data_IF_079121926706
#
_entry.id   IF_079121926706
#
_cell.length_a   1.000
_cell.length_b   1.000
_cell.length_c   1.000
_cell.angle_alpha   90.00
_cell.angle_beta   90.00
_cell.angle_gamma   90.00
#
_symmetry.space_group_name_H-M   'P 1'
#
loop_
_entity.id
_entity.type
_entity.pdbx_description
1 polymer ?
#
# COMPACT_ATOMS: atom_id res chain seq x y z
N UNK A 1 18.54 -2.58 -2.01
CA UNK A 1 17.36 -3.40 -2.22
C UNK A 1 17.49 -4.91 -2.44
N UNK A 2 17.71 -5.23 -3.34
CA UNK A 2 18.54 -6.58 -4.29
C UNK A 2 18.68 -7.53 -2.55
N UNK A 3 19.43 -7.43 -1.83
CA UNK A 3 19.78 -8.36 -0.79
C UNK A 3 19.05 -8.39 -0.25
N UNK A 4 17.85 -7.68 0.61
CA UNK A 4 16.87 -7.51 1.53
C UNK A 4 15.75 -8.43 0.63
N UNK A 5 15.49 -8.59 -0.63
CA UNK A 5 14.22 -8.89 -1.59
C UNK A 5 14.50 -10.52 -1.26
N UNK A 6 15.94 -10.60 -1.89
CA UNK A 6 16.35 -12.30 -1.82
C UNK A 6 16.46 -12.85 -0.96
N UNK A 7 17.03 -12.10 0.81
CA UNK A 7 17.53 -12.97 1.91
C UNK A 7 17.01 -12.56 2.79
N UNK A 8 15.66 -11.77 2.50
CA UNK A 8 15.40 -11.50 3.72
C UNK A 8 16.28 -10.55 4.64
N UNK A 9 15.43 -9.84 6.09
CA UNK A 9 16.30 -8.55 6.64
C UNK A 9 17.82 -9.48 7.00
N UNK A 10 17.17 -10.62 8.09
CA UNK A 10 18.31 -11.25 9.09
C UNK A 10 19.57 -11.49 7.92
N UNK A 11 19.08 -12.15 6.47
CA UNK A 11 20.15 -12.71 5.64
C UNK A 11 21.34 -11.75 5.32
N UNK A 12 21.03 -10.76 5.19
CA UNK A 12 21.47 -9.86 4.58
C UNK A 12 23.06 -9.32 5.34
N UNK A 13 24.31 -9.27 4.49
CA UNK A 13 25.19 -9.03 5.63
C UNK A 13 26.26 -8.11 4.78
N UNK A 14 26.26 -6.81 5.49
CA UNK A 14 26.74 -5.25 5.48
C UNK A 14 28.11 -5.59 4.45
N UNK A 15 28.97 -6.61 4.69
CA UNK A 15 30.16 -6.83 4.09
C UNK A 15 29.72 -7.24 2.95
N UNK A 16 28.69 -7.77 2.11
CA UNK A 16 28.55 -8.39 1.09
C UNK A 16 27.68 -6.87 0.35
N UNK A 17 27.28 -6.26 0.69
CA UNK A 17 26.60 -4.97 -0.01
C UNK A 17 27.89 -4.23 -0.33
N UNK A 18 28.39 -3.81 0.53
CA UNK A 18 29.74 -3.19 0.27
C UNK A 18 30.19 -3.47 -0.72
N UNK A 19 30.67 -5.11 -1.13
CA UNK A 19 31.97 -5.42 -1.71
C UNK A 19 30.73 -5.56 -3.27
N UNK A 20 29.73 -5.33 -3.09
CA UNK A 20 29.03 -5.41 -4.64
C UNK A 20 28.97 -4.21 -5.34
N UNK A 21 28.40 -3.11 -4.10
CA UNK A 21 28.98 -1.67 -4.65
C UNK A 21 29.83 -1.14 -4.53
N UNK A 22 30.77 -1.77 -4.51
CA UNK A 22 32.84 -1.21 -4.78
C UNK A 22 32.89 -0.69 -3.73
N UNK A 23 32.17 0.01 -2.67
CA UNK A 23 32.93 0.82 -1.19
C UNK A 23 33.39 0.05 -0.58
N UNK A 24 34.12 0.36 0.66
CA UNK A 24 34.65 -0.11 2.21
C UNK A 24 32.88 -0.16 2.59
N UNK A 25 33.08 -1.23 3.82
CA UNK A 25 32.24 -1.65 5.00
C UNK A 25 32.16 -0.43 5.80
N UNK A 26 33.22 0.16 6.06
CA UNK A 26 33.35 1.15 7.06
C UNK A 26 32.60 2.62 6.10
N UNK A 27 32.35 2.66 4.94
CA UNK A 27 31.48 3.54 4.38
C UNK A 27 30.33 3.64 4.47
N UNK A 28 29.51 2.09 4.15
CA UNK A 28 28.06 1.85 4.40
C UNK A 28 27.84 2.23 5.83
N UNK A 29 28.57 1.83 6.77
CA UNK A 29 27.91 2.50 8.17
C UNK A 29 27.97 3.70 8.53
N UNK A 30 29.21 4.68 8.54
CA UNK A 30 29.52 5.78 8.06
C UNK A 30 28.42 6.64 7.02
N UNK A 31 27.42 6.02 6.53
CA UNK A 31 26.45 6.56 5.59
C UNK A 31 25.01 6.30 6.49
N UNK A 32 24.56 5.23 7.03
CA UNK A 32 23.33 4.25 6.35
C UNK A 32 23.68 4.32 8.49
N UNK A 33 24.80 4.41 9.11
CA UNK A 33 25.11 4.19 10.91
C UNK A 33 24.37 2.70 11.41
N UNK A 34 23.24 1.71 11.11
CA UNK A 34 23.29 0.47 11.05
C UNK A 34 22.81 0.04 9.91
N UNK A 35 22.47 -1.89 10.25
CA UNK A 35 21.51 -2.42 9.15
C UNK A 35 20.71 -1.39 9.58
N UNK A 36 19.78 -1.45 10.08
CA UNK A 36 18.58 -0.93 10.13
C UNK A 36 18.58 0.44 8.98
N UNK A 37 19.15 1.03 9.58
CA UNK A 37 19.28 2.40 8.76
C UNK A 37 19.51 2.40 6.98
N UNK A 38 20.21 0.90 6.74
CA UNK A 38 20.65 0.53 5.38
C UNK A 38 19.22 0.00 5.41
N UNK A 39 18.42 -1.12 5.79
CA UNK A 39 17.47 -1.20 5.41
C UNK A 39 15.81 -0.40 5.30
N UNK A 40 16.22 0.62 6.27
CA UNK A 40 15.35 2.01 5.95
C UNK A 40 15.44 2.40 4.87
N UNK A 41 16.62 2.84 4.43
CA UNK A 41 16.95 3.29 3.22
C UNK A 41 16.51 2.89 2.11
N UNK A 42 17.01 1.53 1.71
CA UNK A 42 16.10 0.45 0.89
C UNK A 42 14.72 0.25 1.04
N UNK A 43 14.00 0.34 2.18
CA UNK A 43 12.49 0.38 2.32
C UNK A 43 12.16 1.93 1.77
N UNK A 44 12.26 2.73 2.13
CA UNK A 44 12.19 4.34 1.46
C UNK A 44 12.20 4.29 0.23
N UNK A 45 13.34 3.90 -0.67
CA UNK A 45 13.59 4.04 -1.75
C UNK A 45 12.73 3.14 -3.18
N UNK A 46 11.95 1.80 -2.10
CA UNK A 46 10.94 0.72 -2.79
C UNK A 46 10.05 1.89 -2.54
N UNK A 47 9.14 2.63 -1.06
CA UNK A 47 8.08 2.99 -1.29
C UNK A 47 7.75 4.05 -2.23
N UNK A 48 8.75 5.03 -2.43
CA UNK A 48 8.79 5.83 -3.42
C UNK A 48 8.60 4.95 -5.41
N UNK A 49 9.55 4.27 -5.51
CA UNK A 49 9.27 3.63 -6.66
C UNK A 49 7.76 2.99 -7.11
N UNK A 50 7.12 2.94 -6.00
CA UNK A 50 5.38 2.76 -6.10
C UNK A 50 4.72 3.93 -7.02
N UNK A 51 5.25 5.04 -6.64
CA UNK A 51 4.02 6.08 -7.70
C UNK A 51 4.10 6.02 -8.48
N UNK A 52 5.48 5.85 -9.59
CA UNK A 52 5.07 5.33 -10.91
C UNK A 52 3.40 4.57 -11.23
N UNK A 53 3.52 3.50 -10.43
CA UNK A 53 2.29 2.75 -10.37
C UNK A 53 0.70 3.17 -10.43
N UNK A 54 0.80 4.26 -9.14
CA UNK A 54 -0.14 4.40 -9.20
C UNK A 54 -1.05 5.17 -9.76
N UNK A 55 -0.17 6.01 -10.52
CA UNK A 55 -0.94 7.21 -12.24
C UNK A 55 -2.11 6.05 -12.18
N UNK A 56 -3.55 6.09 -12.45
CA UNK A 56 -4.67 5.74 -13.54
C UNK A 56 -4.94 6.81 -14.55
N UNK A 57 -5.03 5.67 -15.56
CA UNK A 57 -5.38 6.25 -16.60
C UNK A 57 -7.23 7.60 -16.94
N UNK A 58 -6.86 8.92 -17.21
CA UNK A 58 -7.66 9.31 -17.03
C UNK A 58 -9.50 9.54 -17.31
N UNK A 59 -9.62 7.93 -17.96
CA UNK A 59 -10.98 7.24 -17.46
C UNK A 59 -11.19 6.67 -16.42
N UNK A 60 -10.16 6.24 -15.94
CA UNK A 60 -10.38 6.17 -14.79
C UNK A 60 -10.56 6.74 -13.41
N UNK A 61 -9.93 8.12 -13.91
CA UNK A 61 -9.91 9.12 -12.86
C UNK A 61 -11.21 9.43 -12.83
N UNK A 62 -11.58 9.32 -14.08
CA UNK A 62 -13.76 10.45 -14.36
C UNK A 62 -14.27 9.61 -13.88
N UNK A 63 -14.10 8.29 -13.56
CA UNK A 63 -14.79 7.18 -12.82
C UNK A 63 -14.99 7.24 -11.10
N UNK A 64 -14.07 8.11 -10.72
CA UNK A 64 -14.07 8.53 -9.07
C UNK A 64 -13.04 7.55 -8.37
N UNK A 65 -12.66 7.76 -6.83
CA UNK A 65 -11.93 7.47 -6.29
C UNK A 65 -12.02 5.79 -6.09
N UNK A 66 -13.35 5.49 -5.89
CA UNK A 66 -13.28 3.77 -6.00
C UNK A 66 -13.32 2.93 -7.05
N UNK A 67 -13.00 3.47 -8.00
CA UNK A 67 -12.50 2.86 -9.60
C UNK A 67 -11.37 2.79 -9.49
N UNK A 68 -10.72 3.93 -9.06
CA UNK A 68 -8.97 4.29 -9.04
C UNK A 68 -8.57 2.97 -8.27
N UNK A 69 -8.90 3.03 -6.70
CA UNK A 69 -8.53 1.63 -5.35
C UNK A 69 -9.01 0.02 -6.55
N UNK A 70 -10.02 0.16 -7.37
CA UNK A 70 -10.24 -0.94 -7.58
C UNK A 70 -9.15 -1.17 -8.89
N UNK A 71 -8.78 -0.71 -9.82
CA UNK A 71 -8.25 -0.42 -10.44
C UNK A 71 -6.54 -1.13 -10.53
N UNK A 72 -6.11 -0.18 -9.04
CA UNK A 72 -4.54 -0.17 -8.48
C UNK A 72 -4.59 -2.03 -7.82
N UNK A 73 -5.77 -2.71 -7.31
CA UNK A 73 -5.93 -3.63 -7.00
C UNK A 73 -5.87 -4.62 -7.28
N UNK A 74 -6.80 -4.36 -8.90
CA UNK A 74 -6.45 -5.45 -10.08
C UNK A 74 -5.10 -5.24 -10.93
N UNK A 75 -4.38 -4.60 -10.82
CA UNK A 75 -2.85 -3.74 -11.12
C UNK A 75 -1.84 -4.65 -10.67
N UNK A 76 -2.11 -4.75 -9.30
CA UNK A 76 -1.03 -5.26 -7.83
C UNK A 76 0.24 -6.21 -9.00
N UNK A 77 -0.54 -7.39 -9.38
CA UNK A 77 0.21 -8.49 -8.87
C UNK A 77 1.15 -8.75 -10.46
N UNK A 78 0.07 -8.02 -11.66
CA UNK A 78 1.13 -7.49 -13.02
C UNK A 78 2.16 -6.58 -12.98
N UNK A 79 2.30 -5.26 -11.67
CA UNK A 79 3.36 -4.86 -11.10
C UNK A 79 4.32 -5.64 -10.62
N UNK A 80 3.56 -6.50 -9.32
CA UNK A 80 4.52 -7.05 -8.50
C UNK A 80 5.34 -8.10 -9.65
N UNK A 81 4.47 -8.77 -11.16
CA UNK A 81 5.29 -9.50 -11.51
C UNK A 81 6.73 -9.06 -12.79
N UNK A 82 6.34 -7.89 -12.78
CA UNK A 82 7.40 -7.10 -13.49
C UNK A 82 8.85 -6.59 -12.89
N UNK A 83 8.81 -5.95 -11.43
CA UNK A 83 9.39 -5.34 -10.54
C UNK A 83 9.52 -5.89 -9.19
N UNK A 84 9.26 -7.45 -8.74
CA UNK A 84 8.89 -7.62 -7.23
C UNK A 84 9.53 -7.21 -6.33
N UNK A 85 10.91 -6.79 -6.37
CA UNK A 85 11.97 -5.92 -5.39
C UNK A 85 11.58 -5.26 -4.59
N UNK A 86 10.97 -4.24 -5.15
CA UNK A 86 10.42 -3.18 -4.30
C UNK A 86 9.31 -4.03 -3.31
N UNK A 87 8.29 -4.55 -3.92
CA UNK A 87 7.35 -4.82 -3.11
C UNK A 87 8.20 -6.07 -2.34
N UNK A 88 8.76 -6.65 -2.20
CA UNK A 88 8.90 -7.51 -1.20
C UNK A 88 9.95 -6.70 -0.03
N UNK A 89 10.49 -5.50 -0.50
CA UNK A 89 11.26 -4.98 0.44
C UNK A 89 10.24 -4.03 1.80
N UNK A 90 9.45 -3.76 0.89
CA UNK A 90 8.16 -3.19 1.64
C UNK A 90 7.08 -4.54 2.56
N UNK A 91 7.30 -5.26 1.79
CA UNK A 91 6.46 -6.44 2.82
C UNK A 91 7.64 -6.65 3.56
N UNK A 92 8.68 -7.30 3.61
CA UNK A 92 9.72 -7.05 4.96
C UNK A 92 9.46 -6.19 5.90
N UNK A 93 9.30 -5.09 5.43
CA UNK A 93 9.49 -3.63 6.52
C UNK A 93 7.71 -3.65 7.05
N UNK A 94 7.12 -3.86 6.76
CA UNK A 94 5.00 -4.05 7.10
C UNK A 94 5.48 -5.32 8.19
N UNK A 95 6.40 -6.44 8.02
CA UNK A 95 6.54 -7.10 9.24
C UNK A 95 7.00 -7.79 9.31
N UNK A 96 8.30 -6.44 9.57
CA UNK A 96 9.50 -6.50 10.63
C UNK A 96 8.88 -6.83 12.15
N UNK A 97 9.94 -7.64 12.51
CA UNK A 97 9.73 -7.84 14.23
C UNK A 97 10.51 -6.37 14.92
N UNK A 98 11.68 -5.73 14.52
CA UNK A 98 11.72 -4.36 15.08
C UNK A 98 10.78 -3.30 15.67
N UNK A 99 10.80 -2.97 16.78
CA UNK A 99 10.11 -1.79 16.83
C UNK A 99 10.54 -0.89 17.16
N UNK A 100 11.45 -0.06 17.12
CA UNK A 100 12.30 0.93 16.38
C UNK A 100 12.34 0.73 14.58
N UNK A 101 12.45 -0.23 14.10
CA UNK A 101 12.53 0.33 12.45
C UNK A 101 11.12 0.48 12.17
N UNK A 102 9.73 -0.02 12.51
CA UNK A 102 8.74 -0.10 12.52
C UNK A 102 8.25 1.46 12.31
N UNK A 103 8.98 1.88 13.92
CA UNK A 103 8.76 3.71 14.66
C UNK A 103 9.07 4.15 12.84
N UNK A 104 10.15 4.26 12.37
CA UNK A 104 11.18 5.05 11.68
C UNK A 104 9.87 4.73 10.46
N UNK A 105 9.69 3.54 10.04
CA UNK A 105 9.22 3.48 8.81
C UNK A 105 7.64 4.33 9.02
N UNK A 106 7.14 3.74 9.99
CA UNK A 106 5.74 4.86 10.06
C UNK A 106 6.05 6.49 10.10
N UNK A 107 7.33 6.75 10.64
CA UNK A 107 7.42 8.35 10.88
C UNK A 107 7.59 8.65 9.20
N UNK A 108 8.44 8.16 8.64
CA UNK A 108 8.63 8.21 6.84
C UNK A 108 6.68 8.27 6.00
N UNK A 109 6.22 7.55 6.43
CA UNK A 109 5.26 7.35 5.83
C UNK A 109 4.31 8.44 6.26
N UNK A 110 4.28 8.83 7.17
CA UNK A 110 3.56 9.49 7.52
C UNK A 110 3.81 10.91 7.35
N UNK A 111 5.16 11.10 6.94
CA UNK A 111 6.27 12.77 7.11
C UNK A 111 6.29 12.75 5.20
N UNK A 112 6.39 12.00 4.48
CA UNK A 112 6.61 12.16 3.65
C UNK A 112 5.34 11.89 2.19
N UNK A 113 4.33 11.14 2.63
CA UNK A 113 2.94 10.03 1.95
C UNK A 113 3.60 9.69 0.13
N UNK A 114 4.83 8.73 0.37
CA UNK A 114 5.61 8.32 -1.08
C UNK A 114 3.88 8.10 -1.52
N UNK A 115 3.06 7.60 -1.40
CA UNK A 115 2.15 6.60 -1.82
C UNK A 115 1.07 7.51 -2.21
N UNK A 116 0.84 8.95 -1.33
CA UNK A 116 0.04 9.81 -2.31
C UNK A 116 -1.41 9.51 -1.61
N UNK A 117 -1.34 9.17 -0.53
CA UNK A 117 -2.81 8.02 0.63
C UNK A 117 -3.66 9.64 0.78
N UNK A 118 -3.10 10.68 1.20
CA UNK A 118 -3.54 11.91 1.52
C UNK A 118 -4.34 12.43 0.67
N UNK A 119 -3.59 12.92 -0.54
CA UNK A 119 -3.55 13.80 -1.40
C UNK A 119 -5.09 13.31 -2.28
N UNK A 120 -5.09 11.76 -2.63
CA UNK A 120 -5.88 11.03 -3.04
C UNK A 120 -7.52 11.11 -1.65
N UNK A 121 -7.53 10.46 -1.13
CA UNK A 121 -8.58 10.98 0.23
C UNK A 121 -9.40 12.02 -0.01
N UNK A 122 -8.13 13.36 -0.47
CA UNK A 122 -8.56 14.57 -0.48
C UNK A 122 -9.62 14.81 -1.96
N UNK A 123 -8.78 14.05 -2.99
CA UNK A 123 -9.55 14.30 -4.31
C UNK A 123 -10.99 13.54 -4.17
N UNK A 124 -11.31 12.46 -3.52
CA UNK A 124 -12.56 11.65 -2.86
C UNK A 124 -13.64 12.23 -1.94
N UNK A 125 -13.25 12.65 -1.45
CA UNK A 125 -13.61 14.33 -0.74
C UNK A 125 -14.07 15.45 -1.40
N UNK A 126 -13.01 16.07 -2.58
CA UNK A 126 -13.25 16.95 -3.56
C UNK A 126 -14.87 16.61 -4.60
N UNK A 127 -14.86 14.95 -4.51
CA UNK A 127 -15.77 14.84 -5.42
C UNK A 127 -17.33 14.26 -4.45
N UNK A 128 -17.07 14.71 -3.35
CA UNK A 128 -18.13 14.22 -2.54
C UNK A 128 -18.60 12.61 -2.93
N UNK A 129 -17.48 12.06 -3.25
CA UNK A 129 -17.46 10.42 -2.85
C UNK A 129 -17.15 9.66 -1.54
N UNK A 130 -16.22 10.46 -0.72
CA UNK A 130 -15.98 9.88 0.37
C UNK A 130 -16.44 11.14 1.38
N UNK A 131 -16.77 10.88 2.41
CA UNK A 131 -17.40 11.47 3.46
C UNK A 131 -16.78 12.10 4.30
N UNK A 132 -16.79 13.23 5.05
CA UNK A 132 -16.16 13.90 6.01
C UNK A 132 -16.62 14.02 7.38
N UNK A 133 -17.27 13.17 8.18
CA UNK A 133 -17.86 13.46 9.22
C UNK A 133 -16.80 12.33 10.10
N UNK A 134 -15.74 11.97 9.32
CA UNK A 134 -14.14 11.32 10.12
C UNK A 134 -13.26 12.21 9.30
N UNK A 135 -12.31 11.86 10.68
CA UNK A 135 -11.30 12.56 10.95
C UNK A 135 -10.56 12.27 9.53
N UNK A 136 -9.40 13.13 8.86
CA UNK A 136 -8.39 13.06 8.02
C UNK A 136 -7.47 11.63 7.92
N UNK A 137 -7.26 11.58 9.12
CA UNK A 137 -6.05 10.86 9.48
C UNK A 137 -6.78 9.31 9.83
N UNK A 138 -7.77 9.37 10.03
CA UNK A 138 -8.00 7.92 10.13
C UNK A 138 -8.20 7.37 8.88
N UNK A 139 -9.03 7.87 8.14
CA UNK A 139 -9.77 8.40 6.60
C UNK A 139 -8.53 7.41 5.85
N UNK A 140 -7.42 8.58 6.32
CA UNK A 140 -5.81 8.40 5.40
C UNK A 140 -5.45 6.62 5.74
N UNK A 141 -5.19 6.63 7.41
CA UNK A 141 -4.69 5.38 7.96
C UNK A 141 -5.65 3.72 7.27
N UNK A 142 -7.21 4.10 7.25
CA UNK A 142 -7.96 3.04 6.76
C UNK A 142 -7.78 2.70 5.62
N UNK A 143 -7.31 3.53 4.46
CA UNK A 143 -7.31 3.24 2.93
C UNK A 143 -5.83 2.56 3.20
N UNK A 144 -4.71 2.98 3.56
CA UNK A 144 -3.83 2.55 3.57
C UNK A 144 -3.30 1.01 4.32
N UNK A 145 -4.01 0.72 5.36
CA UNK A 145 -4.06 -0.27 6.26
C UNK A 145 -4.98 -1.17 5.11
N UNK A 146 -5.99 -1.17 4.69
CA UNK A 146 -6.92 -2.01 4.13
C UNK A 146 -6.41 -2.47 2.61
N UNK A 147 -5.59 -1.24 1.90
CA UNK A 147 -5.00 -1.34 0.52
C UNK A 147 -3.83 -2.12 0.79
N UNK A 148 -2.62 -2.00 1.39
CA UNK A 148 -1.11 -3.20 2.04
C UNK A 148 -1.83 -4.61 2.19
N UNK A 149 -2.95 -4.52 3.04
CA UNK A 149 -3.44 -5.79 3.36
C UNK A 149 -4.29 -6.64 2.22
N UNK A 150 -5.09 -6.28 1.54
CA UNK A 150 -5.71 -6.64 0.60
C UNK A 150 -4.71 -7.14 -0.69
N UNK A 151 -3.68 -6.18 -1.21
CA UNK A 151 -2.64 -6.08 -1.92
C UNK A 151 -1.61 -7.48 -1.50
N UNK A 152 -1.28 -7.02 -0.34
CA UNK A 152 -0.35 -8.40 0.37
C UNK A 152 -1.26 -10.11 0.22
N UNK A 153 -2.55 -9.85 0.64
CA UNK A 153 -3.23 -11.52 0.38
C UNK A 153 -3.58 -11.68 -1.11
N UNK A 154 -3.28 -10.83 -1.94
CA UNK A 154 -3.48 -11.10 -3.66
C UNK A 154 -2.47 -11.63 -3.77
N UNK A 155 -1.31 -11.31 -3.51
CA UNK A 155 0.41 -11.51 -3.96
C UNK A 155 0.91 -12.84 -3.46
N UNK A 156 0.36 -12.73 -1.97
CA UNK A 156 0.97 -13.72 -1.45
C UNK A 156 0.28 -14.63 -0.52
N UNK A 157 0.14 -15.79 -1.38
CA UNK A 157 -0.78 -16.48 -0.46
C UNK A 157 -0.52 -17.41 0.63
N UNK A 158 0.52 -17.33 1.58
CA UNK A 158 0.55 -17.36 2.65
C UNK A 158 0.07 -16.44 3.94
N UNK A 159 0.13 -15.31 3.76
CA UNK A 159 -0.93 -14.21 4.40
C UNK A 159 -2.36 -14.39 4.63
N UNK A 160 -2.91 -14.70 3.33
CA UNK A 160 -4.02 -15.04 3.41
C UNK A 160 -4.68 -15.98 2.58
N UNK A 161 -4.41 -17.17 2.78
CA UNK A 161 -4.54 -18.31 1.94
C UNK A 161 -6.04 -18.49 1.83
N UNK A 162 -7.08 -18.53 2.53
CA UNK A 162 -8.21 -18.53 2.49
C UNK A 162 -9.33 -17.00 1.76
N UNK A 163 -8.29 -16.48 1.40
CA UNK A 163 -9.40 -15.37 0.37
C UNK A 163 -8.50 -15.46 -1.04
N UNK A 164 -7.58 -15.33 -1.09
CA UNK A 164 -6.98 -15.29 -2.74
C UNK A 164 -6.26 -16.59 -3.23
N UNK A 165 -6.19 -17.27 -1.89
CA UNK A 165 -5.61 -18.98 -2.25
C UNK A 165 -5.96 -19.63 -3.69
N UNK A 166 -5.16 -20.95 -3.67
CA UNK A 166 -5.34 -21.46 -4.85
C UNK A 166 -6.79 -22.07 -4.86
N UNK A 167 -7.21 -22.10 -4.12
CA UNK A 167 -8.94 -22.43 -4.14
C UNK A 167 -9.67 -21.34 -4.31
N UNK A 168 -9.34 -20.15 -4.70
CA UNK A 168 -10.11 -19.26 -5.09
C UNK A 168 -9.55 -18.69 -6.78
N UNK A 169 -9.08 -19.59 -7.52
CA UNK A 169 -7.80 -19.23 -8.67
C UNK A 169 -8.76 -19.20 -9.59
N UNK A 170 -10.58 -19.17 -9.74
CA UNK A 170 -10.80 -18.59 -11.00
C UNK A 170 -10.85 -17.38 -10.87
N UNK A 171 -10.74 -16.72 -12.03
CA UNK A 171 -10.90 -15.37 -12.44
C UNK A 171 -12.03 -14.68 -12.09
N UNK A 172 -13.22 -15.42 -12.27
CA UNK A 172 -14.64 -14.57 -11.52
C UNK A 172 -14.98 -14.69 -10.09
N UNK A 173 -14.23 -15.45 -9.13
CA UNK A 173 -13.80 -15.56 -8.00
C UNK A 173 -13.41 -14.54 -7.84
N UNK A 174 -11.96 -14.40 -8.03
CA UNK A 174 -11.20 -13.39 -7.99
C UNK A 174 -11.84 -11.94 -7.98
N UNK A 175 -12.44 -11.87 -9.10
CA UNK A 175 -13.02 -10.54 -9.77
C UNK A 175 -14.00 -10.29 -8.68
N UNK A 176 -15.14 -10.88 -7.93
CA UNK A 176 -16.21 -10.92 -7.35
C UNK A 176 -15.65 -10.47 -5.84
N UNK A 177 -14.55 -11.26 -5.31
CA UNK A 177 -13.92 -10.79 -4.32
C UNK A 177 -13.24 -9.30 -3.90
N UNK A 178 -12.68 -8.85 -5.08
CA UNK A 178 -12.01 -7.37 -5.44
C UNK A 178 -13.96 -6.73 -5.38
N UNK A 179 -14.52 -6.61 -6.27
CA UNK A 179 -15.73 -6.25 -6.26
C UNK A 179 -16.11 -5.83 -5.13
N UNK A 180 -16.08 -7.15 -3.59
CA UNK A 180 -16.89 -7.09 -2.68
C UNK A 180 -15.63 -6.29 -1.61
N UNK A 181 -14.75 -6.01 -1.63
CA UNK A 181 -13.96 -5.69 -0.82
C UNK A 181 -13.64 -4.09 -1.24
N UNK A 182 -14.25 -3.62 -2.21
CA UNK A 182 -14.42 -2.32 -2.97
C UNK A 182 -15.42 -1.67 -2.32
N UNK A 183 -16.77 -2.76 -2.79
CA UNK A 183 -17.87 -2.09 -2.07
C UNK A 183 -17.87 -2.32 -0.54
N UNK A 184 -17.49 -2.96 0.06
CA UNK A 184 -17.15 -2.60 1.83
C UNK A 184 -16.77 -1.17 2.10
N UNK A 185 -15.36 -1.29 1.13
CA UNK A 185 -14.69 0.20 1.50
C UNK A 185 -15.74 0.95 1.14
N UNK A 186 -16.52 1.28 -0.20
CA UNK A 186 -17.48 2.27 0.08
C UNK A 186 -18.59 2.49 1.34
N UNK A 187 -19.11 1.30 1.47
CA UNK A 187 -19.66 1.33 2.57
C UNK A 187 -19.17 2.02 3.38
N UNK A 188 -17.76 1.49 3.96
CA UNK A 188 -17.39 2.45 5.59
C UNK A 188 -17.25 3.75 5.25
N UNK A 189 -16.26 3.96 4.29
CA UNK A 189 -15.74 5.79 4.38
C UNK A 189 -16.65 6.61 2.74
N UNK A 190 -17.62 5.59 2.04
CA UNK A 190 -18.49 6.30 1.21
C UNK A 190 -19.40 7.37 1.52
N UNK A 191 -19.53 8.70 0.88
CA UNK A 191 -20.77 9.47 1.46
C UNK A 191 -22.15 9.21 1.49
N UNK A 192 -22.71 8.35 2.25
CA UNK A 192 -23.75 8.14 2.75
C UNK A 192 -25.07 8.61 1.67
N UNK A 193 -25.68 7.81 1.08
CA UNK A 193 -27.31 8.41 0.35
C UNK A 193 -27.77 9.44 1.10
N UNK A 194 -28.24 10.52 0.37
CA UNK A 194 -28.80 11.24 0.73
C UNK A 194 -30.48 10.82 1.12
N UNK A 195 -30.63 10.89 2.56
CA UNK A 195 -31.63 10.54 3.13
C UNK A 195 -32.77 11.56 2.68
N UNK A 196 -33.47 11.38 1.74
CA UNK A 196 -34.94 12.33 1.21
C UNK A 196 -35.81 12.14 2.54
N UNK A 197 -35.91 13.47 3.48
CA UNK A 197 -36.49 13.40 4.09
C UNK A 197 -37.90 13.52 3.60
N UNK A 198 -39.07 12.71 4.06
CA UNK A 198 -40.19 12.71 3.84
C UNK A 198 -40.91 14.32 3.85
N UNK A 199 -41.10 14.95 2.63
CA UNK A 199 -41.79 15.88 2.73
C UNK A 199 -43.33 15.54 3.93
N UNK A 200 -42.93 16.32 5.09
CA UNK A 200 -43.87 16.56 6.23
C UNK A 200 -45.39 17.10 5.46
N UNK A 201 -46.05 16.03 4.84
CA UNK A 201 -47.32 16.95 4.57
C UNK A 201 -47.89 17.89 5.45
N UNK A 202 -48.04 19.32 5.71
CA UNK A 202 -48.86 19.80 5.88
C UNK A 202 -50.00 20.08 6.06
N UNK A 203 -51.12 19.46 7.30
CA UNK A 203 -51.96 19.69 7.16
C UNK A 203 -52.73 20.54 7.68
#
# INVERSE_FOLDING_TARGET
MRHFAERGYEGVRIEEVAREAGVAKGAVFGYFGSKDGLFLAAYQAAARSFSAYLDAPEEIVAEGFFAIIRYWIERTPHFIHEDWVPYRVTLLGNYCSSLQLRREITQFLLHEDPYGTRAFVEFGIGRGEVRTDIDMQMLVSLVDWLMDRCQDAIVTEELDPGLFGAAAQSPQTRDLRVQQFVELLRSAIGTPPQQTRPRQEAL
#
